data_IF_957698206054
#
_entry.id   IF_957698206054
#
_cell.length_a   1.000
_cell.length_b   1.000
_cell.length_c   1.000
_cell.angle_alpha   90.00
_cell.angle_beta   90.00
_cell.angle_gamma   90.00
#
_symmetry.space_group_name_H-M   'P 1'
#
loop_
_entity.id
_entity.type
_entity.pdbx_description
1 polymer ?
#
# COMPACT_ATOMS: atom_id res chain seq x y z
N UNK A 1 7.73 -31.23 7.47
CA UNK A 1 6.36 -30.41 6.69
C UNK A 1 5.52 -31.34 7.68
N UNK A 2 5.12 -32.22 8.05
CA UNK A 2 4.25 -33.06 9.56
C UNK A 2 4.06 -32.06 10.68
N UNK A 3 3.73 -31.03 10.85
CA UNK A 3 3.05 -30.42 12.18
C UNK A 3 2.10 -31.36 12.90
N UNK A 4 1.41 -31.29 14.04
CA UNK A 4 0.37 -31.53 14.25
C UNK A 4 -0.53 -30.55 13.80
N UNK A 5 -2.14 -31.33 13.64
CA UNK A 5 -3.16 -30.11 13.41
C UNK A 5 -3.45 -29.00 14.18
N UNK A 6 -3.76 -27.46 13.81
CA UNK A 6 -3.91 -26.94 14.88
C UNK A 6 -4.39 -25.26 13.88
N UNK A 7 -5.22 -24.92 14.60
CA UNK A 7 -6.14 -23.73 14.35
C UNK A 7 -5.09 -22.89 13.37
N UNK A 8 -6.07 -22.40 12.15
CA UNK A 8 -5.37 -20.83 11.74
C UNK A 8 -5.17 -19.60 12.59
N UNK A 9 -5.73 -19.41 13.99
CA UNK A 9 -5.47 -18.70 14.34
C UNK A 9 -4.05 -18.78 15.48
N UNK A 10 -3.87 -20.39 15.55
CA UNK A 10 -2.30 -20.77 16.49
C UNK A 10 -1.43 -20.38 15.72
N UNK A 11 -1.57 -20.70 14.34
CA UNK A 11 -0.31 -20.53 13.31
C UNK A 11 -0.47 -18.91 12.97
N UNK A 12 -1.20 -18.21 13.48
CA UNK A 12 -1.26 -16.75 12.88
C UNK A 12 -0.37 -15.99 14.11
N UNK A 13 -0.82 -16.50 15.40
CA UNK A 13 -0.34 -16.70 16.11
C UNK A 13 1.51 -16.72 16.51
N UNK A 14 1.90 -17.69 16.00
CA UNK A 14 2.87 -18.17 15.97
C UNK A 14 4.16 -17.41 15.29
N UNK A 15 3.48 -16.75 14.03
CA UNK A 15 3.98 -16.47 13.06
C UNK A 15 4.41 -14.98 13.87
N UNK A 16 3.29 -14.14 14.40
CA UNK A 16 3.80 -13.13 14.76
C UNK A 16 4.51 -13.34 16.05
N UNK A 17 4.05 -14.16 16.92
CA UNK A 17 5.39 -14.39 18.35
C UNK A 17 6.66 -14.34 17.40
N UNK A 18 6.75 -14.95 16.20
CA UNK A 18 8.39 -15.22 15.39
C UNK A 18 8.95 -13.71 15.18
N UNK A 19 8.30 -12.97 14.74
CA UNK A 19 8.57 -11.56 14.40
C UNK A 19 9.32 -10.70 15.73
N UNK A 20 8.86 -11.04 17.07
CA UNK A 20 8.84 -10.63 17.89
C UNK A 20 10.41 -11.11 18.68
N UNK A 21 11.07 -12.01 18.09
CA UNK A 21 12.46 -12.50 18.48
C UNK A 21 13.62 -11.81 17.41
N UNK A 22 12.95 -11.06 16.51
CA UNK A 22 13.98 -10.44 15.86
C UNK A 22 13.96 -8.43 15.51
N UNK A 23 14.16 -8.16 16.86
CA UNK A 23 14.32 -6.74 16.80
C UNK A 23 15.35 -6.19 17.54
N UNK A 24 16.26 -4.94 16.25
CA UNK A 24 17.23 -4.14 16.59
C UNK A 24 17.69 -4.27 18.25
N UNK A 25 18.34 -3.59 18.83
CA UNK A 25 18.53 -2.99 19.98
C UNK A 25 17.52 -1.42 20.04
N UNK A 26 17.59 -0.81 18.75
CA UNK A 26 16.30 0.11 18.99
C UNK A 26 14.83 0.00 18.53
N UNK A 27 14.69 -1.10 18.97
CA UNK A 27 13.08 -1.62 18.78
C UNK A 27 12.48 -1.70 17.27
N UNK A 28 13.22 -1.80 16.37
CA UNK A 28 12.88 -2.08 14.80
C UNK A 28 13.50 -3.36 14.44
N UNK A 29 12.69 -3.50 13.26
CA UNK A 29 12.62 -5.26 12.95
C UNK A 29 13.80 -5.79 11.85
N UNK A 30 14.84 -6.36 12.50
CA UNK A 30 15.62 -7.05 11.52
C UNK A 30 15.64 -7.23 10.05
N UNK A 31 15.91 -6.96 9.01
CA UNK A 31 15.75 -7.23 7.63
C UNK A 31 15.75 -8.58 7.37
N UNK A 32 17.11 -9.40 8.10
CA UNK A 32 17.42 -10.87 7.79
C UNK A 32 18.19 -10.22 5.81
N UNK A 33 17.90 -11.63 5.29
CA UNK A 33 18.38 -11.53 3.86
C UNK A 33 17.73 -10.73 2.72
N UNK A 34 15.98 -10.36 3.15
CA UNK A 34 15.49 -9.48 2.56
C UNK A 34 14.08 -9.25 3.41
N UNK A 35 13.10 -7.97 2.79
CA UNK A 35 12.04 -8.11 3.09
C UNK A 35 10.75 -8.35 1.92
N UNK A 36 10.11 -7.36 1.55
CA UNK A 36 9.45 -7.68 0.77
C UNK A 36 9.81 -7.14 -0.80
N UNK A 37 11.02 -6.40 -0.88
CA UNK A 37 12.00 -5.88 -1.64
C UNK A 37 12.90 -6.87 -1.39
N UNK A 38 12.83 -8.27 -2.30
CA UNK A 38 13.94 -9.48 -2.58
C UNK A 38 15.39 -8.81 -2.90
N UNK A 39 15.28 -7.42 -3.96
CA UNK A 39 16.81 -7.00 -4.71
C UNK A 39 17.23 -6.15 -3.33
N UNK A 40 16.98 -5.88 -1.95
CA UNK A 40 17.21 -5.56 -0.75
C UNK A 40 18.43 -7.16 0.08
N UNK A 41 18.67 -7.61 -1.07
CA UNK A 41 19.21 -9.23 -0.48
C UNK A 41 20.63 -9.26 0.30
N UNK A 42 21.24 -7.76 0.58
CA UNK A 42 22.44 -7.97 2.24
C UNK A 42 22.24 -6.95 2.50
N UNK A 43 20.94 -6.03 2.96
CA UNK A 43 21.37 -5.36 4.32
C UNK A 43 21.20 -5.73 5.09
N UNK A 44 20.54 -7.04 5.37
CA UNK A 44 20.76 -7.39 7.14
C UNK A 44 20.93 -9.02 7.27
N UNK A 45 22.22 -9.76 6.19
CA UNK A 45 22.28 -10.65 6.29
C UNK A 45 23.04 -11.08 7.52
N UNK A 46 23.61 -10.51 8.48
CA UNK A 46 24.23 -10.65 9.98
C UNK A 46 23.43 -9.95 11.02
N UNK A 47 22.02 -10.09 10.65
CA UNK A 47 21.22 -9.88 11.58
C UNK A 47 21.06 -8.49 12.57
N UNK A 48 21.92 -7.53 12.10
CA UNK A 48 21.79 -6.06 12.27
C UNK A 48 21.20 -5.26 11.60
N UNK A 49 21.30 -5.57 10.24
CA UNK A 49 20.36 -4.52 9.44
C UNK A 49 18.75 -4.00 9.95
N UNK A 50 17.62 -3.22 9.42
CA UNK A 50 16.80 -2.68 10.01
C UNK A 50 15.94 -2.56 8.64
N UNK A 51 14.64 -2.74 8.80
CA UNK A 51 13.50 -2.95 7.99
C UNK A 51 12.64 -1.82 8.57
N UNK A 52 12.26 -0.91 8.00
CA UNK A 52 11.46 0.20 8.23
C UNK A 52 9.64 0.04 7.80
N UNK A 53 10.03 -0.77 6.73
CA UNK A 53 8.97 -1.18 5.84
C UNK A 53 8.27 -2.45 6.58
N UNK A 54 9.23 -2.73 7.20
CA UNK A 54 8.50 -4.33 8.22
C UNK A 54 8.21 -3.68 9.38
N UNK A 55 8.61 -2.63 10.23
CA UNK A 55 8.56 -2.05 11.21
C UNK A 55 6.45 -1.62 10.45
N UNK A 56 6.20 -0.97 10.04
CA UNK A 56 5.01 -0.72 9.75
C UNK A 56 4.06 -1.51 9.22
N UNK A 57 4.34 -2.98 8.87
CA UNK A 57 3.62 -3.63 7.83
C UNK A 57 3.12 -4.58 9.77
N UNK A 58 4.26 -4.79 10.35
CA UNK A 58 4.01 -5.55 11.48
C UNK A 58 3.38 -4.66 12.23
N UNK A 59 3.34 -3.23 12.39
CA UNK A 59 2.65 -2.84 13.32
C UNK A 59 1.13 -2.69 12.48
N UNK A 60 1.12 -2.00 11.52
CA UNK A 60 -0.81 -2.67 10.95
C UNK A 60 -1.07 -4.13 11.31
N UNK A 61 -0.29 -5.41 11.54
CA UNK A 61 -0.58 -6.43 11.45
C UNK A 61 -1.29 -6.67 13.10
N UNK A 62 -0.44 -5.99 14.09
CA UNK A 62 -0.71 -5.91 15.63
C UNK A 62 -2.18 -5.41 16.05
N UNK A 63 -2.03 -4.51 15.39
CA UNK A 63 -3.50 -3.18 15.34
C UNK A 63 -4.62 -4.14 14.71
N UNK A 64 -4.65 -4.86 13.60
CA UNK A 64 -5.73 -6.13 13.11
C UNK A 64 -5.96 -6.99 13.97
N UNK A 65 -4.95 -7.87 14.07
CA UNK A 65 -4.93 -8.81 15.02
C UNK A 65 -5.04 -9.12 16.65
N UNK A 66 -4.74 -7.50 17.09
CA UNK A 66 -4.79 -7.84 18.97
C UNK A 66 -6.75 -8.14 19.43
N UNK A 67 -7.41 -7.43 18.51
CA UNK A 67 -8.74 -7.38 18.54
C UNK A 67 -9.21 -9.01 18.28
N UNK A 68 -8.57 -9.60 17.13
CA UNK A 68 -8.91 -11.35 17.36
C UNK A 68 -8.91 -12.16 18.31
N UNK A 69 -7.47 -11.54 18.68
CA UNK A 69 -6.97 -12.29 19.78
C UNK A 69 -7.76 -12.28 21.38
N UNK A 70 -8.69 -10.78 21.97
CA UNK A 70 -9.61 -10.59 22.93
C UNK A 70 -10.53 -11.21 22.41
N UNK A 71 -11.37 -11.52 20.94
CA UNK A 71 -12.26 -12.08 20.83
C UNK A 71 -12.30 -13.69 21.01
N UNK A 72 -11.13 -13.82 21.24
CA UNK A 72 -11.05 -15.43 20.75
C UNK A 72 -10.47 -15.86 23.06
N UNK A 73 -10.49 -15.14 23.67
CA UNK A 73 -10.12 -15.15 24.94
C UNK A 73 -8.45 -15.17 25.60
N UNK A 74 -7.24 -14.83 24.65
CA UNK A 74 -6.50 -14.85 24.65
C UNK A 74 -6.00 -13.21 24.69
N UNK A 75 -6.10 -12.62 25.87
CA UNK A 75 -6.04 -11.70 26.72
C UNK A 75 -4.51 -11.05 26.94
N UNK A 76 -3.52 -12.64 27.23
CA UNK A 76 -2.50 -12.41 27.46
C UNK A 76 -1.49 -11.95 25.81
N UNK A 77 -1.58 -12.69 24.89
CA UNK A 77 -1.47 -12.73 23.77
C UNK A 77 -2.04 -11.01 23.10
N UNK A 78 -3.16 -10.75 23.17
CA UNK A 78 -3.32 -9.27 22.99
C UNK A 78 -2.65 -8.09 23.33
N UNK A 79 -2.38 -8.23 24.85
CA UNK A 79 -1.71 -7.62 25.36
C UNK A 79 -0.43 -7.42 25.00
N UNK A 80 0.40 -8.76 24.73
CA UNK A 80 1.83 -8.16 24.04
C UNK A 80 1.42 -7.66 22.98
N UNK A 81 0.70 -7.73 22.16
CA UNK A 81 0.72 -7.20 20.36
C UNK A 81 0.44 -5.59 20.60
N UNK A 82 -0.17 -5.07 22.01
CA UNK A 82 -0.34 -3.95 21.84
C UNK A 82 1.19 -3.40 22.36
N UNK A 83 1.34 -4.02 23.47
CA UNK A 83 2.92 -3.08 23.97
C UNK A 83 3.80 -3.44 22.98
N UNK A 84 4.10 -4.28 21.89
CA UNK A 84 5.19 -4.25 20.66
C UNK A 84 4.88 -3.36 19.90
N UNK A 85 3.19 -3.01 19.65
CA UNK A 85 2.55 -1.75 18.56
C UNK A 85 3.02 -0.80 19.69
N UNK A 86 2.60 -0.16 20.36
CA UNK A 86 2.96 0.86 20.74
C UNK A 86 4.46 1.02 20.75
N UNK A 87 5.43 0.30 21.60
CA UNK A 87 7.41 0.65 21.16
C UNK A 87 7.61 0.42 19.87
N UNK A 88 6.93 0.00 18.87
CA UNK A 88 7.38 0.07 17.25
C UNK A 88 7.00 1.11 16.57
N UNK A 89 5.82 1.92 17.27
CA UNK A 89 5.39 3.46 16.42
C UNK A 89 6.55 4.24 16.98
N UNK A 90 7.07 4.04 18.21
CA UNK A 90 8.28 5.03 18.89
C UNK A 90 9.05 4.62 18.74
N UNK A 91 9.69 3.80 17.73
CA UNK A 91 10.76 3.33 17.66
C UNK A 91 11.09 3.88 16.00
N UNK A 92 9.81 3.70 15.42
CA UNK A 92 9.85 3.75 13.74
C UNK A 92 10.03 5.62 13.85
N UNK A 93 8.96 5.84 14.61
CA UNK A 93 9.16 7.75 14.33
C UNK A 93 10.22 8.36 14.93
N UNK A 94 11.23 7.76 16.12
CA UNK A 94 12.36 8.14 16.02
C UNK A 94 13.68 8.20 15.33
N UNK A 95 13.36 6.90 14.73
CA UNK A 95 14.79 6.15 14.00
C UNK A 95 14.61 6.24 12.76
N UNK A 96 13.35 6.34 12.00
CA UNK A 96 13.05 5.89 10.35
C UNK A 96 13.17 7.49 10.02
N UNK A 97 12.61 8.39 10.46
CA UNK A 97 12.41 10.17 10.28
C UNK A 97 13.85 10.44 9.62
N UNK A 98 14.03 10.62 8.67
CA UNK A 98 15.42 11.50 7.61
C UNK A 98 15.04 12.86 7.23
N UNK A 99 13.81 13.30 7.43
CA UNK A 99 13.55 14.85 7.64
C UNK A 99 12.96 15.42 6.74
N UNK A 100 12.47 14.92 5.32
CA UNK A 100 11.03 14.98 4.32
C UNK A 100 10.38 13.59 4.25
N UNK A 101 11.39 12.68 4.30
CA UNK A 101 10.59 11.20 4.56
C UNK A 101 11.40 9.81 5.32
N UNK A 102 10.76 9.14 5.18
CA UNK A 102 11.09 7.81 5.98
C UNK A 102 12.51 6.93 5.54
N UNK A 103 13.13 6.64 5.79
CA UNK A 103 14.24 5.68 5.61
C UNK A 103 13.66 4.15 5.09
N UNK A 104 14.66 4.01 4.05
CA UNK A 104 13.96 2.59 3.70
C UNK A 104 14.34 1.58 5.03
N UNK A 105 15.66 1.20 5.13
CA UNK A 105 16.28 0.56 6.08
C UNK A 105 17.54 1.01 6.62
N UNK A 106 18.45 0.29 7.67
CA UNK A 106 19.91 0.47 7.56
C UNK A 106 20.52 -0.75 7.81
N UNK A 107 21.75 -0.73 7.16
CA UNK A 107 22.29 -1.71 6.85
C UNK A 107 23.48 -2.88 8.22
N UNK A 108 23.41 -3.63 7.78
CA UNK A 108 24.68 -4.43 8.85
C UNK A 108 25.48 -3.59 9.56
N UNK A 109 26.29 -2.76 9.26
CA UNK A 109 27.25 -1.70 9.15
C UNK A 109 26.78 -0.28 9.78
N UNK A 110 25.22 0.13 9.54
CA UNK A 110 24.65 0.91 10.57
C UNK A 110 24.28 2.26 9.38
N UNK A 111 24.84 1.67 8.13
CA UNK A 111 24.70 2.90 6.97
C UNK A 111 22.82 2.85 6.67
N UNK A 112 22.71 4.53 6.18
CA UNK A 112 21.46 4.59 5.88
C UNK A 112 21.22 4.91 4.91
N UNK A 113 19.77 3.64 3.99
CA UNK A 113 19.69 3.08 3.25
C UNK A 113 18.09 4.42 3.22
N UNK A 114 17.94 5.31 1.44
CA UNK A 114 16.68 6.14 1.38
C UNK A 114 17.00 7.27 1.97
N UNK A 115 17.89 7.71 2.29
CA UNK A 115 17.98 9.00 3.27
C UNK A 115 18.72 9.94 2.37
N UNK A 116 18.47 11.10 2.43
CA UNK A 116 18.70 12.48 2.10
C UNK A 116 20.41 13.07 2.00
N UNK A 117 21.17 11.93 2.81
CA UNK A 117 22.60 12.11 2.36
C UNK A 117 23.29 10.54 1.56
N UNK A 118 22.37 9.98 0.93
CA UNK A 118 22.53 8.91 -0.54
C UNK A 118 22.64 9.43 -1.74
N UNK A 119 23.53 9.41 -2.06
CA UNK A 119 23.44 10.24 -4.06
C UNK A 119 22.74 9.54 -4.79
N UNK A 120 22.33 8.12 -4.21
CA UNK A 120 21.25 7.29 -5.55
C UNK A 120 20.64 6.32 -4.67
N UNK A 121 19.41 5.83 -4.80
CA UNK A 121 18.33 5.45 -4.14
C UNK A 121 18.25 6.43 -2.51
N UNK A 122 18.11 7.24 -3.06
CA UNK A 122 17.78 8.30 -1.80
C UNK A 122 16.55 8.55 -0.83
N UNK A 123 14.96 8.11 -1.87
CA UNK A 123 13.69 8.03 -1.58
C UNK A 123 13.73 6.69 -2.01
N UNK A 124 12.75 5.74 -1.34
CA UNK A 124 12.00 4.71 -1.68
C UNK A 124 10.59 4.91 -1.28
N UNK A 125 9.90 4.00 -1.77
CA UNK A 125 8.29 4.18 -2.14
C UNK A 125 8.01 3.45 -0.60
N UNK A 126 8.56 2.59 -0.18
CA UNK A 126 7.97 1.56 0.55
C UNK A 126 7.73 1.92 1.51
N UNK A 127 8.91 2.74 2.33
CA UNK A 127 8.25 3.04 3.95
C UNK A 127 7.55 4.53 3.92
N UNK A 128 6.97 5.17 2.82
CA UNK A 128 6.41 6.51 2.52
C UNK A 128 4.87 6.41 2.69
N UNK A 129 4.67 5.09 1.60
CA UNK A 129 3.12 4.87 2.05
C UNK A 129 2.60 4.05 2.66
N UNK A 130 3.37 3.07 3.12
CA UNK A 130 2.98 2.41 4.20
C UNK A 130 3.03 2.74 5.60
N UNK A 131 3.62 3.99 5.80
CA UNK A 131 3.93 5.16 7.05
C UNK A 131 2.03 5.46 6.87
N UNK A 132 1.70 6.00 5.82
CA UNK A 132 0.09 6.54 5.55
C UNK A 132 -0.65 5.36 5.84
N UNK A 133 -0.49 4.18 5.04
CA UNK A 133 -1.43 2.75 5.15
C UNK A 133 -1.68 2.00 6.62
N UNK A 134 -0.30 2.04 7.09
CA UNK A 134 -0.56 1.59 8.44
C UNK A 134 -0.74 2.39 9.76
N UNK A 135 -0.82 3.34 9.11
CA UNK A 135 -1.27 4.68 10.43
C UNK A 135 -0.43 4.84 11.25
N UNK A 136 0.93 4.25 11.52
CA UNK A 136 1.95 4.27 12.65
C UNK A 136 2.86 5.65 12.76
N UNK A 137 2.27 6.71 11.50
CA UNK A 137 3.11 8.23 11.52
C UNK A 137 2.29 9.08 12.33
N UNK A 138 2.98 10.07 12.46
CA UNK A 138 2.26 11.58 12.91
C UNK A 138 1.07 11.78 11.23
N UNK A 139 0.50 12.97 11.63
CA UNK A 139 -0.12 13.24 10.62
C UNK A 139 0.80 14.28 9.72
N UNK A 140 1.38 15.15 10.20
CA UNK A 140 2.59 16.22 9.85
C UNK A 140 3.21 15.31 9.04
N UNK A 141 4.08 14.20 9.36
CA UNK A 141 5.14 13.88 8.58
C UNK A 141 4.37 12.79 7.41
N UNK A 142 3.26 11.98 7.99
CA UNK A 142 2.33 11.71 6.58
C UNK A 142 2.06 12.36 5.33
N UNK A 143 1.99 13.84 5.75
CA UNK A 143 1.45 14.89 4.60
C UNK A 143 2.90 15.18 3.98
N UNK A 144 4.36 15.58 4.61
CA UNK A 144 5.50 15.56 4.13
C UNK A 144 6.08 14.40 3.74
N UNK A 145 5.61 13.22 3.84
CA UNK A 145 6.72 12.14 3.23
C UNK A 145 5.72 11.76 1.50
N UNK A 146 4.12 12.46 1.50
CA UNK A 146 3.29 11.69 0.30
C UNK A 146 3.66 13.06 -0.33
N UNK A 147 4.07 14.33 0.29
CA UNK A 147 4.62 15.04 -0.55
C UNK A 147 5.84 15.19 -1.14
N UNK A 148 7.12 14.48 -0.80
CA UNK A 148 8.05 13.48 -1.42
C UNK A 148 7.83 12.47 -2.56
N UNK A 149 6.93 11.34 -2.15
CA UNK A 149 6.41 10.45 -3.31
C UNK A 149 5.94 11.22 -4.21
N UNK A 150 5.62 12.35 -4.16
CA UNK A 150 4.68 13.06 -5.46
C UNK A 150 5.65 13.92 -6.04
N UNK A 151 6.09 14.65 -5.49
CA UNK A 151 7.60 15.00 -6.46
C UNK A 151 8.86 14.01 -6.65
N UNK A 152 9.60 13.25 -6.04
CA UNK A 152 10.13 12.16 -6.31
C UNK A 152 10.21 11.00 -7.06
N UNK A 153 8.71 10.56 -6.73
CA UNK A 153 8.83 9.52 -7.31
C UNK A 153 7.72 9.09 -8.29
N UNK A 154 6.47 10.02 -8.47
CA UNK A 154 4.79 10.23 -9.20
C UNK A 154 5.75 10.87 -10.75
N UNK A 155 5.73 10.04 -11.21
CA UNK A 155 6.41 9.58 -12.49
C UNK A 155 4.96 9.18 -14.34
N UNK A 156 5.80 10.01 -15.00
CA UNK A 156 4.62 9.70 -16.45
C UNK A 156 3.88 8.37 -16.52
N UNK A 157 4.76 7.46 -16.06
CA UNK A 157 4.02 5.49 -16.27
C UNK A 157 3.73 5.01 -14.47
N UNK A 158 3.56 5.96 -13.54
CA UNK A 158 3.55 5.17 -12.01
C UNK A 158 4.65 6.00 -11.08
N UNK A 159 4.12 5.20 -10.03
CA UNK A 159 5.29 5.51 -8.90
C UNK A 159 6.58 4.98 -8.90
N UNK A 160 7.30 5.31 -9.10
CA UNK A 160 8.68 4.37 -9.30
C UNK A 160 8.94 3.96 -7.64
N UNK A 161 9.36 2.93 -7.51
CA UNK A 161 10.35 2.07 -6.51
C UNK A 161 11.10 2.90 -5.61
N UNK A 162 12.10 3.44 -6.00
CA UNK A 162 12.72 4.87 -5.52
C UNK A 162 13.89 5.65 -6.80
N UNK A 163 14.34 6.78 -5.88
CA UNK A 163 14.63 7.42 -6.95
C UNK A 163 16.21 8.53 -5.87
N UNK A 164 17.30 8.58 -6.99
CA UNK A 164 17.23 7.82 -8.28
C UNK A 164 17.70 6.65 -8.36
N UNK A 165 17.68 6.31 -9.44
CA UNK A 165 18.44 4.55 -9.68
C UNK A 165 19.56 4.53 -9.27
N UNK A 166 19.89 3.25 -8.67
CA UNK A 166 21.55 2.91 -8.17
C UNK A 166 22.52 2.69 -9.80
N UNK A 167 23.18 3.60 -10.47
CA UNK A 167 24.10 3.12 -11.07
C UNK A 167 24.97 1.87 -10.87
N UNK A 168 25.74 2.39 -9.81
CA UNK A 168 26.79 1.39 -9.74
C UNK A 168 26.61 0.11 -8.58
N UNK A 169 27.12 -1.12 -8.24
CA UNK A 169 26.77 -1.97 -7.50
C UNK A 169 26.96 -1.61 -5.91
N UNK A 170 26.76 -1.66 -4.99
CA UNK A 170 26.61 -2.26 -3.60
C UNK A 170 26.07 -3.25 -2.64
N UNK A 171 27.09 -3.81 -2.85
CA UNK A 171 27.59 -5.11 -2.19
C UNK A 171 26.66 -5.26 -0.69
N UNK A 172 26.57 -3.94 -0.42
CA UNK A 172 25.82 -4.34 1.23
C UNK A 172 24.50 -3.43 0.80
N UNK A 173 23.83 -3.60 -0.08
CA UNK A 173 22.71 -3.76 -0.12
C UNK A 173 21.83 -4.96 -0.99
N UNK A 174 22.72 -5.11 -1.84
CA UNK A 174 21.91 -6.54 -2.67
C UNK A 174 22.04 -6.47 -4.46
N UNK A 175 21.25 -7.74 -4.83
CA UNK A 175 21.25 -7.21 -6.45
C UNK A 175 20.28 -5.99 -6.99
N UNK A 176 19.33 -5.37 -6.21
CA UNK A 176 18.70 -4.32 -7.16
C UNK A 176 19.56 -3.42 -7.21
N UNK A 177 20.57 -3.53 -6.89
CA UNK A 177 21.88 -2.28 -7.58
C UNK A 177 22.50 -2.61 -9.11
N UNK A 178 22.77 -4.06 -8.88
CA UNK A 178 22.99 -4.39 -10.43
C UNK A 178 21.94 -4.89 -11.25
N UNK A 179 20.63 -4.69 -11.10
CA UNK A 179 19.47 -4.02 -12.43
C UNK A 179 20.64 -2.83 -12.93
N UNK A 180 20.29 -3.09 -14.47
CA UNK A 180 20.03 -1.43 -15.23
C UNK A 180 19.11 -0.24 -14.64
N UNK A 181 19.72 1.10 -14.16
CA UNK A 181 18.99 1.79 -13.74
C UNK A 181 17.43 2.10 -14.60
N UNK A 182 16.28 2.30 -13.36
CA UNK A 182 15.38 2.14 -14.08
C UNK A 182 14.43 0.98 -14.49
N UNK A 183 15.32 -0.02 -14.43
CA UNK A 183 14.33 -1.60 -14.44
C UNK A 183 14.18 -1.71 -12.98
N UNK A 184 12.96 -2.52 -13.00
CA UNK A 184 12.23 -3.49 -11.96
C UNK A 184 12.73 -2.86 -10.87
N UNK A 185 13.15 -3.47 -9.61
CA UNK A 185 13.55 -2.85 -8.29
C UNK A 185 14.41 -1.60 -7.92
N UNK A 186 15.22 -1.69 -9.43
CA UNK A 186 15.82 -0.47 -9.30
C UNK A 186 15.76 0.95 -9.88
N UNK A 187 14.58 2.01 -9.25
CA UNK A 187 13.94 3.05 -9.75
C UNK A 187 12.92 2.55 -11.27
N UNK A 188 12.50 1.28 -11.80
CA UNK A 188 11.22 0.88 -12.30
C UNK A 188 10.23 0.76 -11.65
N UNK A 189 9.00 1.77 -12.25
CA UNK A 189 7.67 1.13 -11.70
C UNK A 189 7.13 -0.10 -11.41
N UNK A 190 7.84 -0.47 -10.20
CA UNK A 190 7.37 -2.02 -9.82
C UNK A 190 5.28 -1.91 -9.44
N UNK A 191 4.87 -2.34 -10.38
CA UNK A 191 3.53 -2.07 -10.14
C UNK A 191 2.97 -2.47 -8.88
N UNK A 192 3.34 -3.48 -8.21
CA UNK A 192 2.43 -4.19 -7.09
C UNK A 192 2.74 -2.95 -5.54
N UNK A 193 4.13 -2.23 -5.50
CA UNK A 193 4.24 -0.82 -5.02
C UNK A 193 3.28 0.02 -5.65
N UNK A 194 3.76 -0.15 -6.78
CA UNK A 194 2.92 1.68 -7.08
C UNK A 194 0.90 1.15 -6.86
N UNK A 195 0.79 0.61 -7.09
CA UNK A 195 -1.02 0.30 -6.65
C UNK A 195 -0.80 0.49 -4.77
N UNK A 196 0.00 0.42 -3.98
CA UNK A 196 0.04 0.99 -2.62
C UNK A 196 0.00 2.48 -2.50
N UNK A 197 0.63 3.12 -3.33
CA UNK A 197 0.91 4.72 -3.60
C UNK A 197 -1.16 4.79 -3.80
N UNK A 198 -1.35 4.35 -4.70
CA UNK A 198 -2.81 4.74 -4.93
C UNK A 198 -3.65 4.51 -4.05
N UNK A 199 -3.68 3.87 -2.71
CA UNK A 199 -4.16 3.49 -1.66
C UNK A 199 -3.81 4.82 -0.88
N UNK A 200 -2.34 5.01 -1.01
CA UNK A 200 -2.08 6.29 0.38
C UNK A 200 -2.86 7.29 0.07
N UNK A 201 -2.67 7.77 -1.37
CA UNK A 201 -3.03 9.11 -1.86
C UNK A 201 -4.55 9.06 -1.35
N UNK A 202 -5.35 8.00 -1.91
CA UNK A 202 -7.12 8.42 -1.34
C UNK A 202 -7.35 8.24 0.06
N UNK A 203 -6.34 7.49 0.62
CA UNK A 203 -6.66 7.86 2.38
C UNK A 203 -5.66 9.40 2.56
N UNK A 204 -5.35 9.64 2.22
CA UNK A 204 -4.61 11.03 2.89
C UNK A 204 -5.69 12.60 2.46
N UNK A 205 -6.81 11.69 1.41
CA UNK A 205 -7.74 12.62 0.99
C UNK A 205 -6.97 13.20 -0.25
N UNK A 206 -6.17 12.40 -0.82
CA UNK A 206 -5.38 13.59 -2.38
C UNK A 206 -5.91 12.65 -3.89
N UNK A 207 -7.43 12.57 -4.27
CA UNK A 207 -8.09 11.56 -4.80
C UNK A 207 -7.24 12.00 -6.15
N UNK A 208 -7.42 13.18 -6.58
CA UNK A 208 -6.40 13.65 -8.28
C UNK A 208 -5.50 12.69 -8.11
N UNK A 209 -4.42 12.92 -6.96
CA UNK A 209 -3.32 11.94 -7.18
C UNK A 209 -3.27 11.03 -7.11
N UNK A 210 -4.19 10.09 -6.19
CA UNK A 210 -4.71 8.26 -6.72
C UNK A 210 -5.20 8.14 -7.86
N UNK A 211 -6.02 8.67 -8.37
CA UNK A 211 -6.49 8.54 -9.62
C UNK A 211 -4.89 8.47 -10.99
N UNK A 212 -4.74 9.82 -10.82
CA UNK A 212 -3.29 10.10 -11.50
C UNK A 212 -2.18 8.98 -11.37
N UNK A 213 -2.13 8.42 -10.29
CA UNK A 213 -1.27 6.95 -10.08
C UNK A 213 -1.45 5.77 -10.49
N UNK A 214 -3.15 5.67 -10.38
CA UNK A 214 -3.95 4.35 -10.97
C UNK A 214 -3.84 4.48 -12.53
N UNK A 215 -4.20 5.75 -13.08
CA UNK A 215 -4.36 5.63 -14.32
C UNK A 215 -3.05 5.64 -15.11
N UNK A 216 -2.18 5.87 -14.66
CA UNK A 216 -0.66 5.78 -14.94
C UNK A 216 0.01 4.09 -14.96
N UNK A 217 -0.79 3.79 -14.20
CA UNK A 217 -0.18 2.26 -14.64
C UNK A 217 -1.61 1.03 -14.61
N UNK A 218 -2.58 1.39 -15.41
CA UNK A 218 -3.68 0.98 -16.09
C UNK A 218 -3.75 0.25 -17.18
N UNK A 219 -3.25 -1.12 -17.43
CA UNK A 219 -2.86 -1.42 -18.80
C UNK A 219 -3.96 -0.56 -20.07
N UNK A 220 -5.35 -0.65 -20.05
CA UNK A 220 -6.35 0.20 -21.05
C UNK A 220 -5.57 1.41 -21.40
N UNK A 221 -5.12 2.26 -20.02
CA UNK A 221 -5.14 3.77 -20.67
C UNK A 221 -3.47 3.98 -21.05
N UNK A 222 -2.74 2.63 -20.35
CA UNK A 222 -1.36 2.33 -21.14
C UNK A 222 -1.03 2.28 -22.81
N UNK A 223 -2.00 1.65 -23.04
CA UNK A 223 -2.04 0.90 -24.32
C UNK A 223 -2.65 2.01 -25.28
N UNK A 224 -2.79 3.15 -25.03
CA UNK A 224 -3.41 4.30 -25.67
C UNK A 224 -1.76 4.59 -26.61
N UNK A 225 -0.51 4.34 -26.16
CA UNK A 225 0.81 4.23 -26.21
C UNK A 225 1.30 3.05 -26.46
N UNK A 226 1.06 1.91 -27.51
CA UNK A 226 1.43 1.08 -27.67
C UNK A 226 3.07 0.73 -28.32
N UNK A 227 3.60 2.00 -28.83
CA UNK A 227 4.82 2.21 -29.35
C UNK A 227 6.04 2.39 -28.18
N UNK A 228 5.44 2.78 -26.93
CA UNK A 228 6.25 2.69 -25.75
C UNK A 228 5.50 1.97 -24.59
N UNK A 229 4.59 1.25 -24.74
CA UNK A 229 4.10 0.72 -23.99
C UNK A 229 4.74 -0.66 -24.28
N UNK A 230 4.47 -1.48 -24.69
CA UNK A 230 5.58 -3.06 -25.20
C UNK A 230 4.28 -3.87 -24.65
N UNK A 231 3.41 -3.85 -24.19
CA UNK A 231 2.91 -4.88 -23.60
C UNK A 231 1.19 -4.90 -23.82
N UNK A 232 0.43 -6.23 -23.34
CA UNK A 232 -0.52 -6.32 -24.04
C UNK A 232 -1.48 -5.76 -23.15
N UNK A 233 -2.46 -4.99 -23.74
CA UNK A 233 -3.02 -3.83 -23.11
C UNK A 233 -4.47 -4.13 -22.39
N UNK A 234 -4.47 -5.90 -21.85
CA UNK A 234 -5.49 -6.33 -21.04
C UNK A 234 -4.52 -7.60 -20.22
N UNK A 235 -3.91 -7.16 -19.88
CA UNK A 235 -2.88 -7.49 -18.52
C UNK A 235 -2.31 -6.55 -17.43
N UNK A 236 -2.25 -6.98 -17.06
CA UNK A 236 -1.13 -5.75 -15.53
C UNK A 236 0.36 -6.54 -15.63
N UNK A 237 1.15 -5.43 -15.98
CA UNK A 237 2.49 -5.73 -16.06
C UNK A 237 2.86 -5.92 -14.60
N UNK A 238 4.24 -6.50 -14.26
CA UNK A 238 4.61 -6.95 -12.87
C UNK A 238 5.54 -5.45 -12.91
N UNK A 239 6.15 -5.23 -14.09
CA UNK A 239 6.93 -3.68 -13.52
C UNK A 239 6.87 -2.94 -15.10
N UNK A 240 7.60 -1.44 -14.86
CA UNK A 240 6.86 -0.68 -16.05
C UNK A 240 8.63 -0.06 -16.00
N UNK A 241 9.23 0.50 -17.28
CA UNK A 241 10.88 0.71 -17.05
C UNK A 241 10.22 2.45 -16.63
N UNK A 242 11.67 2.87 -15.47
CA UNK A 242 11.61 4.18 -15.26
C UNK A 242 12.42 4.90 -15.84
N UNK A 243 12.58 6.20 -15.54
CA UNK A 243 13.43 7.24 -15.89
C UNK A 243 14.44 6.89 -16.86
N UNK A 244 14.99 6.53 -16.08
CA UNK A 244 16.77 6.30 -16.37
C UNK A 244 16.97 5.01 -17.72
N UNK A 245 15.89 3.90 -17.80
CA UNK A 245 16.24 3.12 -18.74
C UNK A 245 16.25 4.01 -19.86
N UNK A 246 16.55 3.33 -21.19
CA UNK A 246 16.48 4.01 -22.73
C UNK A 246 14.93 3.78 -23.15
N UNK A 247 14.33 3.26 -22.15
CA UNK A 247 13.03 2.41 -22.96
C UNK A 247 11.96 3.38 -21.79
N UNK A 248 11.86 3.95 -21.11
CA UNK A 248 11.08 4.39 -20.20
C UNK A 248 9.67 3.99 -20.64
N UNK A 249 8.58 3.81 -19.57
CA UNK A 249 7.62 3.84 -19.54
C UNK A 249 6.99 1.93 -20.54
N UNK A 250 8.41 1.10 -21.19
CA UNK A 250 7.86 -0.61 -21.22
C UNK A 250 7.54 -1.24 -20.28
N UNK A 251 6.00 -1.77 -20.08
CA UNK A 251 5.66 -2.69 -19.65
C UNK A 251 6.80 -4.17 -19.83
N UNK A 252 7.11 -4.64 -18.94
CA UNK A 252 7.18 -6.23 -18.81
C UNK A 252 6.81 -6.91 -16.91
N UNK A 253 7.45 -8.12 -17.48
CA UNK A 253 6.95 -8.96 -16.40
C UNK A 253 5.44 -9.48 -16.68
N UNK A 254 4.47 -9.56 -17.67
CA UNK A 254 3.16 -9.43 -17.94
C UNK A 254 2.26 -10.96 -17.33
N UNK A 255 1.47 -10.88 -16.90
CA UNK A 255 0.61 -11.90 -16.06
C UNK A 255 1.18 -12.41 -15.17
N UNK A 256 1.89 -12.88 -14.35
CA UNK A 256 2.67 -13.34 -13.28
C UNK A 256 3.22 -12.29 -12.57
N UNK A 257 1.70 -11.77 -11.38
CA UNK A 257 2.27 -10.88 -10.72
C UNK A 257 0.78 -10.89 -10.13
N UNK A 258 1.36 -10.10 -8.92
CA UNK A 258 0.49 -10.02 -7.68
C UNK A 258 0.05 -8.41 -7.72
N UNK A 259 0.16 -7.88 -8.69
CA UNK A 259 0.16 -6.32 -8.97
C UNK A 259 -1.78 -6.29 -9.59
N UNK A 260 -2.07 -7.36 -10.25
CA UNK A 260 -3.26 -7.60 -10.89
C UNK A 260 -4.45 -7.79 -9.91
N UNK A 261 -4.25 -8.09 -8.59
CA UNK A 261 -5.37 -8.46 -7.67
C UNK A 261 -4.97 -7.15 -6.49
N UNK A 262 -3.80 -6.76 -6.46
CA UNK A 262 -3.90 -5.10 -6.22
C UNK A 262 -4.73 -3.54 -6.57
N UNK A 263 -4.35 -3.95 -8.03
CA UNK A 263 -4.93 -2.92 -8.76
C UNK A 263 -6.52 -2.79 -8.82
N UNK A 264 -7.06 -3.72 -8.93
CA UNK A 264 -8.23 -4.25 -8.88
C UNK A 264 -9.04 -4.09 -7.47
N UNK A 265 -8.07 -3.96 -6.17
CA UNK A 265 -8.30 -3.63 -4.93
C UNK A 265 -7.97 -2.26 -4.82
N UNK A 266 -7.57 -1.43 -5.43
CA UNK A 266 -6.95 0.05 -4.67
C UNK A 266 -8.03 0.69 -5.84
N UNK A 267 -8.29 -0.04 -7.10
CA UNK A 267 -9.90 0.40 -8.32
C UNK A 267 -10.74 0.35 -7.10
N UNK A 268 -11.03 -0.63 -6.68
CA UNK A 268 -12.65 -0.55 -6.20
C UNK A 268 -12.70 -0.21 -4.87
N UNK A 269 -11.96 -0.71 -3.65
CA UNK A 269 -12.02 0.16 -2.19
C UNK A 269 -11.87 1.40 -2.27
N UNK A 270 -10.35 1.73 -2.91
CA UNK A 270 -9.94 3.20 -2.33
C UNK A 270 -10.32 4.12 -3.49
N UNK A 271 -10.98 3.73 -4.74
CA UNK A 271 -11.31 5.38 -5.68
C UNK A 271 -12.23 5.09 -5.85
N UNK A 272 -13.21 3.75 -5.69
CA UNK A 272 -14.62 3.99 -6.02
C UNK A 272 -15.26 3.79 -4.84
N UNK A 273 -13.84 3.31 -3.63
CA UNK A 273 -14.33 3.72 -2.16
C UNK A 273 -15.52 2.54 -1.35
N UNK A 274 -15.92 1.01 -2.04
CA UNK A 274 -17.07 0.11 -1.94
C UNK A 274 -15.42 -0.83 -1.27
N UNK A 275 -15.61 -0.45 0.48
CA UNK A 275 -15.07 -0.97 1.40
C UNK A 275 -15.19 -2.31 2.03
N UNK A 276 -15.05 -3.53 2.14
CA UNK A 276 -15.89 -4.48 3.04
C UNK A 276 -15.39 -4.15 4.57
N UNK A 277 -16.25 -4.20 5.52
CA UNK A 277 -15.98 -4.48 6.50
C UNK A 277 -16.31 -5.35 7.84
N UNK A 278 -16.49 -5.70 8.68
CA UNK A 278 -16.61 -6.35 9.83
C UNK A 278 -18.16 -6.30 9.93
N UNK A 279 -18.85 -5.34 10.23
CA UNK A 279 -19.93 -5.06 10.39
C UNK A 279 -21.12 -4.75 9.41
N UNK A 280 -20.74 -4.28 7.61
CA UNK A 280 -21.34 -3.72 6.86
C UNK A 280 -20.46 -3.44 5.78
N UNK A 281 -20.85 -2.62 4.29
CA UNK A 281 -20.34 -2.52 3.44
C UNK A 281 -20.12 -0.66 3.30
N UNK A 282 -18.45 -0.39 3.29
CA UNK A 282 -18.88 1.10 3.28
C UNK A 282 -18.53 1.53 2.20
N UNK A 283 -19.28 3.16 1.88
CA UNK A 283 -19.16 3.54 0.71
C UNK A 283 -18.29 5.14 1.38
N UNK A 284 -17.30 5.05 0.41
CA UNK A 284 -16.48 6.14 0.69
C UNK A 284 -15.87 6.52 0.04
N UNK A 285 -16.29 7.34 -1.65
CA UNK A 285 -15.61 7.09 -2.75
C UNK A 285 -14.50 8.22 -2.26
N UNK A 286 -13.30 8.15 -3.49
CA UNK A 286 -12.54 9.43 -3.41
C UNK A 286 -12.51 9.30 -5.12
N UNK A 287 -12.81 9.98 -6.14
CA UNK A 287 -12.81 10.06 -7.31
C UNK A 287 -12.32 11.77 -7.44
N UNK A 288 -11.83 11.60 -9.11
CA UNK A 288 -11.48 13.08 -9.96
C UNK A 288 -12.31 13.76 -9.70
N UNK A 289 -12.54 15.06 -9.32
CA UNK A 289 -13.45 16.24 -9.74
C UNK A 289 -14.71 15.81 -10.77
N UNK A 290 -13.60 15.76 -11.73
CA UNK A 290 -14.26 15.63 -13.14
C UNK A 290 -15.58 14.43 -13.23
N UNK A 291 -15.56 13.76 -12.79
CA UNK A 291 -16.38 12.52 -12.64
C UNK A 291 -17.44 13.18 -11.93
N UNK A 292 -18.65 13.03 -12.79
CA UNK A 292 -20.30 13.61 -12.08
C UNK A 292 -20.59 12.09 -11.80
N UNK A 293 -20.04 10.87 -11.29
CA UNK A 293 -20.67 9.73 -10.72
C UNK A 293 -20.26 8.73 -11.41
N UNK A 294 -20.24 7.66 -10.65
CA UNK A 294 -20.43 6.39 -11.32
C UNK A 294 -21.26 5.28 -10.44
N UNK A 295 -21.57 4.21 -11.77
CA UNK A 295 -22.44 2.80 -10.98
C UNK A 295 -21.64 1.68 -10.87
N UNK A 296 -22.25 0.59 -9.75
CA UNK A 296 -21.19 -0.52 -9.37
C UNK A 296 -22.40 -1.47 -8.68
N UNK A 297 -22.54 -2.73 -9.27
CA UNK A 297 -22.66 -3.88 -9.19
C UNK A 297 -22.22 -4.67 -8.35
N UNK A 298 -22.31 -4.40 -6.67
CA UNK A 298 -21.67 -5.55 -5.97
C UNK A 298 -22.49 -6.53 -5.07
N UNK A 299 -21.94 -7.61 -5.57
CA UNK A 299 -22.67 -8.85 -4.58
C UNK A 299 -21.49 -8.75 -3.01
N UNK A 300 -22.42 -8.98 -1.92
CA UNK A 300 -21.82 -8.91 -0.86
C UNK A 300 -22.55 -9.88 0.36
N UNK A 301 -21.77 -10.48 1.14
CA UNK A 301 -22.49 -11.72 1.81
C UNK A 301 -23.84 -11.95 1.65
N UNK A 302 -24.39 -12.38 0.54
CA UNK A 302 -25.50 -12.98 0.42
C UNK A 302 -26.49 -12.18 -0.31
N UNK A 303 -26.11 -11.21 -0.42
CA UNK A 303 -27.06 -10.08 -1.09
C UNK A 303 -26.44 -8.78 -2.53
N UNK A 304 -26.97 -8.34 -3.20
CA UNK A 304 -26.75 -7.38 -4.52
C UNK A 304 -27.07 -6.21 -4.30
N UNK A 305 -25.94 -5.19 -4.02
CA UNK A 305 -26.23 -3.59 -4.03
C UNK A 305 -25.89 -3.43 -4.91
N UNK A 306 -27.33 -2.82 -5.55
CA UNK A 306 -26.60 -1.78 -7.25
C UNK A 306 -26.72 -0.18 -6.84
N UNK A 307 -25.41 0.32 -6.95
CA UNK A 307 -25.15 1.38 -6.24
C UNK A 307 -24.69 2.20 -7.30
N UNK A 308 -25.41 3.62 -7.31
CA UNK A 308 -25.57 4.71 -7.89
C UNK A 308 -24.76 6.01 -7.12
N UNK A 309 -23.91 6.30 -7.77
CA UNK A 309 -22.79 7.39 -7.01
C UNK A 309 -23.26 8.65 -7.90
N UNK A 310 -23.69 9.92 -7.34
CA UNK A 310 -23.98 10.91 -7.82
C UNK A 310 -22.99 12.22 -7.99
N UNK A 311 -21.83 13.00 -8.17
CA UNK A 311 -21.39 13.91 -7.59
C UNK A 311 -21.61 15.64 -7.88
N UNK A 312 -22.63 16.07 -7.98
CA UNK A 312 -23.27 17.16 -8.68
C UNK A 312 -22.29 18.23 -8.37
N UNK A 313 -21.20 18.26 -7.26
CA UNK A 313 -20.73 19.39 -6.92
C UNK A 313 -19.09 19.49 -7.37
N UNK A 314 -18.75 18.13 -8.06
CA UNK A 314 -17.03 17.82 -8.48
C UNK A 314 -16.07 17.79 -7.59
N UNK A 315 -17.12 16.85 -6.46
CA UNK A 315 -15.94 17.14 -5.27
C UNK A 315 -15.11 15.97 -4.93
N UNK A 316 -13.98 16.03 -4.84
CA UNK A 316 -13.40 14.51 -4.69
C UNK A 316 -13.34 13.88 -3.88
N UNK A 317 -13.86 13.98 -2.63
CA UNK A 317 -14.45 12.94 -1.84
C UNK A 317 -15.61 13.54 -1.06
N UNK A 318 -16.21 12.88 0.34
CA UNK A 318 -17.33 13.62 0.85
C UNK A 318 -18.41 12.67 0.37
N UNK A 319 -19.26 12.43 1.46
CA UNK A 319 -20.91 11.48 0.92
C UNK A 319 -21.72 12.60 1.89
N UNK A 320 -22.53 12.97 1.16
CA UNK A 320 -23.49 14.14 1.53
C UNK A 320 -25.10 13.09 2.08
N UNK A 321 -25.09 12.67 1.04
CA UNK A 321 -26.12 11.33 1.83
C UNK A 321 -26.37 9.81 1.08
N UNK A 322 -26.69 8.69 1.81
CA UNK A 322 -26.95 7.70 1.06
C UNK A 322 -28.37 7.39 1.55
N UNK A 323 -28.90 6.62 0.31
CA UNK A 323 -30.64 5.99 0.42
C UNK A 323 -30.31 4.57 0.10
N UNK A 324 -31.20 3.89 1.05
CA UNK A 324 -31.32 2.48 0.78
C UNK A 324 -32.73 1.64 0.16
N UNK A 325 -33.31 1.96 -1.03
CA UNK A 325 -34.58 1.70 -1.66
C UNK A 325 -34.75 2.93 -1.64
N UNK A 326 -34.67 4.25 -1.68
CA UNK A 326 -35.33 5.67 -1.16
C UNK A 326 -35.21 5.61 0.26
N UNK A 327 -34.98 4.82 1.38
CA UNK A 327 -34.79 5.18 2.78
C UNK A 327 -33.41 5.78 3.18
N UNK A 328 -33.40 7.14 3.80
CA UNK A 328 -31.96 7.64 3.99
C UNK A 328 -31.03 6.51 5.26
N UNK A 329 -29.76 6.76 4.94
CA UNK A 329 -29.07 5.74 5.78
C UNK A 329 -28.43 6.89 7.13
N UNK A 330 -28.48 6.53 8.13
CA UNK A 330 -27.42 7.35 9.08
C UNK A 330 -25.65 6.84 8.52
N UNK A 331 -25.37 7.76 7.79
CA UNK A 331 -23.92 7.18 8.01
C UNK A 331 -23.05 6.75 6.76
N UNK A 332 -21.80 6.21 6.44
CA UNK A 332 -21.65 5.65 4.90
C UNK A 332 -21.43 4.21 5.52
N UNK A 333 -21.22 3.32 6.39
CA UNK A 333 -21.38 2.04 6.48
C UNK A 333 -22.85 1.58 6.23
N UNK A 334 -23.34 0.62 5.29
CA UNK A 334 -24.59 0.09 5.14
C UNK A 334 -24.20 -1.38 5.86
N UNK A 335 -25.42 -2.10 6.42
CA UNK A 335 -25.66 -3.03 6.92
C UNK A 335 -25.44 -4.18 5.89
N UNK A 336 -25.37 -5.30 6.41
CA UNK A 336 -24.86 -6.44 5.78
C UNK A 336 -26.46 -6.90 5.65
N UNK A 337 -27.00 -7.12 4.42
CA UNK A 337 -28.52 -7.51 4.23
C UNK A 337 -29.05 -9.31 3.93
N UNK A 338 -27.97 -9.93 3.56
CA UNK A 338 -27.79 -11.43 3.88
C UNK A 338 -29.22 -11.96 3.46
N UNK A 339 -29.77 -11.71 2.70
CA UNK A 339 -31.11 -12.01 2.67
C UNK A 339 -31.58 -12.46 0.96
N UNK A 340 -30.58 -12.61 0.01
CA UNK A 340 -30.27 -12.89 -1.61
C UNK A 340 -31.47 -11.93 -1.90
N UNK A 341 -31.51 -10.71 -1.75
CA UNK A 341 -32.39 -9.72 -2.45
C UNK A 341 -31.14 -8.85 -3.34
N UNK A 342 -31.95 -8.06 -3.84
CA UNK A 342 -30.71 -6.77 -4.28
C UNK A 342 -31.55 -5.43 -3.99
N UNK A 343 -30.77 -4.71 -3.58
CA UNK A 343 -31.00 -3.36 -2.85
C UNK A 343 -30.64 -1.59 -3.84
N UNK A 344 -31.38 -0.70 -4.34
CA UNK A 344 -31.14 -0.02 -4.96
C UNK A 344 -30.44 1.37 -3.59
N UNK A 345 -29.24 1.54 -3.92
CA UNK A 345 -28.20 2.60 -3.18
C UNK A 345 -27.99 3.80 -4.08
N UNK A 346 -28.76 5.01 -3.58
CA UNK A 346 -28.11 6.22 -4.22
C UNK A 346 -27.32 6.76 -3.52
N UNK A 347 -25.89 7.34 -3.38
CA UNK A 347 -24.77 8.20 -3.28
C UNK A 347 -25.03 10.00 -3.66
N UNK A 348 -25.04 10.41 -3.00
CA UNK A 348 -24.90 12.14 -3.13
C UNK A 348 -23.58 12.56 -2.75
N UNK A 349 -22.53 12.53 -3.45
CA UNK A 349 -21.34 13.12 -3.06
C UNK A 349 -21.47 14.43 -2.62
N UNK A 350 -20.58 15.09 -1.66
CA UNK A 350 -20.77 16.52 -1.15
C UNK A 350 -19.98 16.68 0.25
N UNK A 351 -20.04 17.94 0.40
CA UNK A 351 -19.24 18.07 2.01
C UNK A 351 -20.74 18.38 3.18
#
# INVERSE_FOLDING_TARGET
>A
LNGPAESIYDHCKRAIERSFSRFSPRGIPLMGDHDWNDGLSAVGTLLKGESFWMAEFLYMILENFAPIARRRGDDAFANRCDIVHDSLKEAFNKYGWDGDWYLMATTDDGLLLGSHENDEGKIFLMPNIWAVMSGITKEDRAETAMASVTEYLLKDYGTLLNYPAFTEPRPDIGYVTRYAPGLRENGGVYTHAATWSVWAYAQMGQPENAYKAYSRICPPNRSDDIDTYWAEPYVTPGNIDGPLSEYYGRGGWTWYTGSAQWLHRVATHWILGIRPQENGLLIDPAIPSEWSGFKVKRTFRGAVYEIDVDNPQGVNQGVRSITVDGVAQDGHLLPVFADGKTYTIKVVMGT
#
